data_IF_635757269236
#
_entry.id   IF_635757269236
#
_cell.length_a   1.000
_cell.length_b   1.000
_cell.length_c   1.000
_cell.angle_alpha   90.00
_cell.angle_beta   90.00
_cell.angle_gamma   90.00
#
_symmetry.space_group_name_H-M   'P 1'
#
loop_
_entity.id
_entity.type
_entity.pdbx_description
1 polymer ?
#
# COMPACT_ATOMS: atom_id res chain seq x y z
N UNK A 1 19.20 -6.77 15.16
CA UNK A 1 17.88 -6.38 15.65
C UNK A 1 17.19 -6.41 15.26
N UNK A 2 16.07 -7.00 15.84
CA UNK A 2 14.88 -7.60 15.02
C UNK A 2 13.72 -6.28 14.66
N UNK A 3 13.89 -5.28 15.17
CA UNK A 3 13.24 -4.44 14.95
C UNK A 3 13.99 -3.55 13.92
N UNK A 4 15.16 -2.99 13.87
CA UNK A 4 15.86 -3.05 12.66
C UNK A 4 15.63 -3.36 11.37
N UNK A 5 15.35 -4.94 11.24
CA UNK A 5 15.66 -5.34 10.38
C UNK A 5 14.02 -5.77 10.02
N UNK A 6 13.17 -4.94 10.49
CA UNK A 6 11.69 -4.97 10.06
C UNK A 6 11.00 -3.62 9.59
N UNK A 7 11.81 -2.65 9.98
CA UNK A 7 11.34 -1.39 9.77
C UNK A 7 12.22 -1.30 8.70
N UNK A 8 13.90 -1.89 8.57
CA UNK A 8 14.28 -1.35 7.06
C UNK A 8 13.71 -2.17 5.69
N UNK A 9 12.91 -3.65 6.42
CA UNK A 9 12.05 -4.41 5.03
C UNK A 9 11.10 -3.44 4.74
N UNK A 10 10.02 -2.82 5.63
CA UNK A 10 8.91 -1.96 5.58
C UNK A 10 9.01 -0.91 4.85
N UNK A 11 10.58 -0.43 4.82
CA UNK A 11 10.89 0.72 4.34
C UNK A 11 11.32 0.18 2.83
N UNK A 12 11.89 -0.81 2.93
CA UNK A 12 11.85 -1.18 1.60
C UNK A 12 10.74 -1.84 0.38
N UNK A 13 9.88 -2.17 1.11
CA UNK A 13 8.70 -2.31 0.19
C UNK A 13 7.63 -1.15 -0.08
N UNK A 14 7.74 -0.38 0.39
CA UNK A 14 7.10 0.72 0.81
C UNK A 14 7.91 2.00 -0.60
N UNK A 15 9.21 1.66 -0.73
CA UNK A 15 9.61 2.51 -1.50
C UNK A 15 9.75 1.77 -2.96
N UNK A 16 9.88 0.40 -2.75
CA UNK A 16 9.61 -0.34 -4.17
C UNK A 16 8.19 -0.43 -4.71
N UNK A 17 7.42 -0.43 -3.96
CA UNK A 17 6.02 -0.08 -4.31
C UNK A 17 5.89 1.02 -5.15
N UNK A 18 6.06 2.17 -4.16
CA UNK A 18 5.59 3.30 -4.91
C UNK A 18 6.64 3.81 -5.90
N UNK A 19 7.69 3.18 -6.31
CA UNK A 19 8.63 3.24 -7.79
C UNK A 19 7.23 2.70 -8.98
N UNK A 20 7.19 1.16 -8.74
CA UNK A 20 6.31 0.39 -9.59
C UNK A 20 5.39 0.45 -9.63
N UNK A 21 4.49 1.23 -8.58
CA UNK A 21 2.88 1.85 -9.20
C UNK A 21 2.99 3.51 -9.19
N UNK A 22 3.87 3.89 -9.38
CA UNK A 22 4.40 5.31 -9.52
C UNK A 22 3.33 6.40 -8.82
N UNK A 23 3.42 5.99 -7.79
CA UNK A 23 3.19 6.93 -6.38
C UNK A 23 3.63 7.34 -5.24
N UNK A 24 3.85 8.04 -4.73
CA UNK A 24 4.28 8.52 -3.64
C UNK A 24 3.66 7.69 -2.42
N UNK A 25 4.23 6.63 -1.75
CA UNK A 25 3.34 6.47 -0.39
C UNK A 25 4.39 6.64 0.64
N UNK A 26 5.64 7.07 0.39
CA UNK A 26 6.63 7.01 1.92
C UNK A 26 6.25 7.94 2.75
N UNK A 27 5.13 8.92 2.51
CA UNK A 27 4.64 9.98 2.87
C UNK A 27 4.10 9.14 4.20
N UNK A 28 2.71 8.11 4.07
CA UNK A 28 2.04 8.00 4.75
C UNK A 28 2.16 6.92 5.97
N UNK A 29 2.22 7.67 7.00
CA UNK A 29 2.43 7.35 8.32
C UNK A 29 1.75 6.06 8.81
N UNK A 30 0.40 5.81 8.37
CA UNK A 30 -0.73 4.85 8.83
C UNK A 30 -0.41 3.96 7.90
N UNK A 31 0.18 3.60 6.64
CA UNK A 31 0.84 3.02 5.86
C UNK A 31 2.10 2.09 6.52
N UNK A 32 3.04 2.70 7.06
CA UNK A 32 4.35 2.49 7.45
C UNK A 32 3.96 1.81 8.96
N UNK A 33 3.37 2.30 9.63
CA UNK A 33 2.61 1.95 11.19
C UNK A 33 1.82 0.39 10.79
N UNK A 34 1.06 0.90 9.82
CA UNK A 34 0.38 -0.81 9.73
C UNK A 34 1.10 -2.31 9.32
N UNK A 35 2.24 -1.55 8.72
CA UNK A 35 3.07 -2.24 7.90
C UNK A 35 3.77 -3.10 8.75
N UNK A 36 4.59 -2.23 9.92
CA UNK A 36 5.22 -2.43 10.88
C UNK A 36 5.10 -3.12 12.06
N UNK A 37 3.46 -2.97 11.89
CA UNK A 37 2.70 -4.34 13.44
C UNK A 37 2.50 -5.06 12.42
N UNK A 38 1.93 -5.54 11.49
CA UNK A 38 1.81 -6.67 10.78
C UNK A 38 2.77 -7.41 10.16
N UNK A 39 3.77 -6.87 10.23
CA UNK A 39 4.91 -7.73 9.51
C UNK A 39 5.39 -9.13 10.38
N UNK A 40 5.52 -8.73 11.60
CA UNK A 40 5.76 -9.96 12.72
C UNK A 40 4.70 -10.98 12.33
N UNK A 41 3.41 -10.66 12.84
CA UNK A 41 2.74 -11.83 12.61
C UNK A 41 2.35 -12.76 10.81
N UNK A 42 3.24 -11.53 9.97
CA UNK A 42 2.78 -12.36 8.62
C UNK A 42 4.43 -13.10 8.83
N UNK A 43 5.34 -12.84 8.98
CA UNK A 43 6.69 -13.81 9.29
C UNK A 43 6.41 -14.96 10.12
N UNK A 44 5.64 -14.69 11.18
CA UNK A 44 5.60 -15.96 11.74
C UNK A 44 4.68 -17.33 11.18
N UNK A 45 3.87 -16.66 10.61
CA UNK A 45 2.62 -17.02 9.90
C UNK A 45 3.41 -18.16 8.60
N UNK A 46 4.03 -17.52 7.87
CA UNK A 46 5.48 -17.57 6.90
C UNK A 46 6.15 -19.05 7.26
N UNK A 47 6.97 -18.73 8.80
CA UNK A 47 7.46 -19.89 9.20
C UNK A 47 7.23 -20.98 9.49
N UNK A 48 6.03 -20.90 9.99
CA UNK A 48 5.01 -21.67 10.65
C UNK A 48 3.79 -22.69 9.37
N UNK A 49 3.71 -21.98 8.60
CA UNK A 49 3.12 -22.51 7.56
C UNK A 49 1.40 -22.53 7.88
N UNK A 50 1.31 -21.27 8.27
CA UNK A 50 -0.21 -21.22 9.01
C UNK A 50 -0.86 -20.06 7.73
N UNK A 51 -2.13 -20.79 7.17
CA UNK A 51 -2.49 -19.71 6.54
C UNK A 51 -3.51 -18.50 6.86
N UNK A 52 -3.23 -17.61 5.98
CA UNK A 52 -4.33 -16.28 7.01
C UNK A 52 -5.57 -16.81 6.63
N UNK A 53 -6.42 -16.52 8.10
CA UNK A 53 -7.90 -16.82 7.61
C UNK A 53 -8.40 -15.52 7.06
N UNK A 54 -9.49 -16.55 6.43
CA UNK A 54 -10.94 -16.04 5.86
C UNK A 54 -10.21 -14.91 4.39
N UNK A 55 -9.22 -14.95 4.11
CA UNK A 55 -8.46 -14.69 3.21
C UNK A 55 -8.53 -15.29 1.68
N UNK A 56 -9.30 -14.66 0.99
CA UNK A 56 -9.67 -14.98 -0.68
C UNK A 56 -8.66 -13.92 -1.40
N UNK A 57 -7.65 -14.55 -2.01
CA UNK A 57 -6.77 -13.83 -2.67
C UNK A 57 -6.99 -13.68 -4.22
N UNK A 58 -7.58 -14.36 -4.87
CA UNK A 58 -8.23 -14.32 -6.05
C UNK A 58 -9.52 -12.98 -6.07
N UNK A 59 -10.36 -13.19 -5.19
CA UNK A 59 -11.07 -12.08 -4.97
C UNK A 59 -10.25 -10.58 -4.90
N UNK A 60 -9.18 -10.66 -4.10
CA UNK A 60 -8.55 -9.48 -3.94
C UNK A 60 -7.68 -8.87 -5.15
N UNK A 61 -7.67 -10.05 -6.52
CA UNK A 61 -6.36 -9.72 -7.63
C UNK A 61 -7.65 -9.75 -8.63
N UNK A 62 -9.11 -10.12 -8.64
CA UNK A 62 -9.84 -9.48 -9.76
C UNK A 62 -10.11 -8.21 -9.36
N UNK A 63 -10.90 -7.43 -8.04
CA UNK A 63 -10.82 -6.29 -8.29
C UNK A 63 -9.75 -5.31 -7.62
N UNK A 64 -8.67 -5.37 -7.47
CA UNK A 64 -7.64 -5.12 -7.58
C UNK A 64 -6.43 -5.47 -8.06
N UNK A 65 -6.51 -5.58 -9.67
CA UNK A 65 -5.24 -6.49 -10.47
C UNK A 65 -4.13 -5.78 -10.64
N UNK A 66 -3.90 -4.14 -10.41
CA UNK A 66 -2.84 -3.31 -10.64
C UNK A 66 -2.02 -3.39 -9.45
N UNK A 67 -2.95 -3.19 -8.09
CA UNK A 67 -2.82 -3.03 -7.17
C UNK A 67 -2.06 -4.29 -6.82
N UNK A 68 -2.59 -5.53 -7.07
CA UNK A 68 -2.01 -6.75 -6.71
C UNK A 68 -0.85 -7.38 -6.85
N UNK A 69 -0.93 -6.95 -8.47
CA UNK A 69 0.33 -7.36 -9.47
C UNK A 69 1.59 -6.50 -9.15
N UNK A 70 1.49 -5.34 -8.82
CA UNK A 70 2.78 -4.86 -7.86
C UNK A 70 3.21 -5.28 -6.92
N UNK A 71 2.33 -5.35 -6.04
CA UNK A 71 2.37 -6.48 -4.65
C UNK A 71 3.27 -7.28 -5.03
N UNK A 72 2.96 -8.25 -5.61
CA UNK A 72 3.66 -9.41 -5.71
C UNK A 72 4.96 -9.25 -7.22
N UNK A 73 5.14 -8.46 -7.75
CA UNK A 73 6.29 -7.91 -8.62
C UNK A 73 7.64 -7.79 -7.34
N UNK A 74 6.73 -6.58 -6.59
CA UNK A 74 7.75 -6.37 -5.21
C UNK A 74 8.28 -7.38 -3.98
N UNK A 75 7.02 -8.19 -3.80
CA UNK A 75 7.86 -9.35 -3.12
C UNK A 75 9.10 -10.44 -3.37
N UNK A 76 8.23 -10.50 -5.08
CA UNK A 76 8.89 -11.56 -5.96
C UNK A 76 10.67 -10.83 -5.72
N UNK A 77 10.82 -9.23 -5.95
CA UNK A 77 12.27 -8.55 -6.35
C UNK A 77 12.82 -9.06 -4.68
N UNK A 78 12.18 -8.57 -3.82
CA UNK A 78 12.66 -8.52 -2.63
C UNK A 78 12.98 -9.93 -1.81
N UNK A 79 12.54 -11.32 -2.70
CA UNK A 79 12.52 -12.56 -2.34
C UNK A 79 11.86 -13.18 -1.33
N UNK A 80 10.92 -12.05 -0.41
CA UNK A 80 10.30 -12.17 0.62
C UNK A 80 9.55 -13.60 1.04
N UNK A 81 9.33 -14.23 -0.08
CA UNK A 81 9.25 -15.51 0.09
C UNK A 81 10.36 -16.76 -0.10
N UNK A 82 10.08 -17.47 0.66
CA UNK A 82 11.50 -18.21 0.60
C UNK A 82 11.08 -20.04 0.50
N UNK A 83 10.84 -20.41 -0.84
CA UNK A 83 10.95 -21.61 -1.22
C UNK A 83 9.56 -21.63 -3.05
N UNK A 84 9.63 -22.69 -3.52
CA UNK A 84 8.52 -22.82 -4.17
C UNK A 84 7.36 -21.89 -4.31
N UNK A 85 6.53 -21.75 -3.17
CA UNK A 85 5.39 -21.41 -3.17
C UNK A 85 5.80 -19.62 -2.64
N UNK A 86 4.83 -18.90 -3.37
CA UNK A 86 4.72 -17.77 -3.18
C UNK A 86 3.16 -17.78 -2.16
N UNK A 87 3.06 -16.71 -1.19
CA UNK A 87 1.97 -17.05 -0.62
C UNK A 87 1.16 -15.78 -0.90
N UNK A 88 -0.45 -16.41 -1.72
CA UNK A 88 -0.99 -15.54 -2.46
C UNK A 88 -1.60 -15.06 -1.49
N UNK A 89 -2.31 -15.66 -0.32
CA UNK A 89 -2.74 -14.74 0.65
C UNK A 89 -2.26 -13.59 1.15
N UNK A 90 -1.02 -13.61 2.14
CA UNK A 90 0.14 -12.88 2.32
C UNK A 90 -0.34 -11.38 1.64
N UNK A 91 0.54 -11.86 0.22
CA UNK A 91 -0.08 -10.71 -1.03
C UNK A 91 -1.03 -10.37 -1.00
N UNK A 92 -2.23 -10.50 -1.31
CA UNK A 92 -3.71 -10.02 -0.76
C UNK A 92 -4.01 -9.05 0.23
N UNK A 93 -3.41 -9.90 1.58
CA UNK A 93 -3.76 -8.80 2.71
C UNK A 93 -2.49 -7.76 2.44
N UNK A 94 -0.92 -7.69 2.53
CA UNK A 94 -0.17 -6.53 2.25
C UNK A 94 -1.10 -5.86 0.50
N UNK A 95 -1.40 -6.19 -0.11
CA UNK A 95 -2.31 -5.40 -1.27
C UNK A 95 -3.45 -4.30 -0.56
N UNK A 96 -4.12 -5.02 0.37
CA UNK A 96 -5.59 -4.48 0.98
C UNK A 96 -4.99 -2.92 1.58
N UNK A 97 -3.76 -3.49 2.57
CA UNK A 97 -2.76 -2.02 3.02
C UNK A 97 -2.65 -1.00 2.30
N UNK A 98 -2.15 -1.66 1.13
CA UNK A 98 -1.73 -0.33 -0.11
C UNK A 98 -2.72 0.07 -0.50
N UNK A 99 -3.49 -0.37 -0.86
CA UNK A 99 -4.79 -0.17 -1.20
C UNK A 99 -5.37 1.42 -0.42
N UNK A 100 -5.50 1.02 0.61
CA UNK A 100 -6.03 2.09 1.71
C UNK A 100 -5.31 2.94 1.79
N UNK A 101 -3.93 3.21 1.23
CA UNK A 101 -2.76 4.03 1.29
C UNK A 101 -3.20 4.62 -0.02
N UNK A 102 -3.36 4.42 -0.85
CA UNK A 102 -3.07 4.61 -2.59
C UNK A 102 -5.08 5.43 -2.42
N UNK A 103 -5.87 5.15 -1.51
CA UNK A 103 -7.18 5.61 -1.66
C UNK A 103 -7.14 7.01 -1.05
N UNK A 104 -5.71 7.25 0.26
CA UNK A 104 -5.26 8.22 1.01
C UNK A 104 -5.00 9.50 0.00
N UNK A 105 -4.21 8.84 -0.59
CA UNK A 105 -3.11 10.08 -1.25
C UNK A 105 -3.58 10.27 -2.29
N UNK A 106 -5.13 9.61 -3.03
CA UNK A 106 -5.55 10.13 -4.27
C UNK A 106 -6.64 11.29 -3.24
N UNK A 107 -6.89 10.84 -2.27
CA UNK A 107 -8.17 12.49 -1.61
C UNK A 107 -7.41 13.31 -1.48
N UNK A 108 -6.15 13.29 -0.74
CA UNK A 108 -5.54 14.38 -0.22
C UNK A 108 -5.02 15.26 -1.44
N UNK A 109 -4.41 14.25 -2.72
CA UNK A 109 -4.29 14.86 -4.08
C UNK A 109 -5.61 15.81 -4.68
N UNK A 110 -6.78 15.15 -4.10
CA UNK A 110 -7.85 15.85 -4.95
C UNK A 110 -8.48 17.11 -3.92
N UNK A 111 -7.94 17.45 -3.03
CA UNK A 111 -7.77 17.97 -2.04
C UNK A 111 -7.39 19.41 -2.32
N UNK A 112 -6.31 19.39 -2.15
CA UNK A 112 -4.37 19.99 -2.63
C UNK A 112 -5.32 20.53 -4.03
N UNK A 113 -5.46 19.67 -4.78
CA UNK A 113 -5.79 20.13 -6.74
C UNK A 113 -7.25 20.96 -6.32
N UNK A 114 -7.87 20.92 -5.27
CA UNK A 114 -9.45 22.15 -5.52
C UNK A 114 -8.92 23.51 -4.76
N UNK A 115 -8.11 23.30 -4.07
CA UNK A 115 -7.27 24.40 -3.14
C UNK A 115 -6.96 25.51 -4.10
N UNK A 116 -5.67 24.66 -4.86
CA UNK A 116 -4.95 25.63 -5.53
C UNK A 116 -5.70 25.78 -6.68
N UNK A 117 -7.20 25.34 -7.31
CA UNK A 117 -8.08 25.76 -8.35
C UNK A 117 -8.79 27.31 -7.58
N UNK A 118 -9.12 27.12 -6.28
CA UNK A 118 -10.03 28.12 -6.01
C UNK A 118 -8.89 29.31 -5.69
N UNK A 119 -7.69 29.44 -4.96
CA UNK A 119 -6.28 30.14 -5.39
C UNK A 119 -5.96 30.63 -7.12
N UNK A 120 -6.22 30.09 -7.49
CA UNK A 120 -5.89 30.59 -8.94
C UNK A 120 -7.23 31.50 -9.51
N UNK A 121 -8.14 31.26 -9.34
CA UNK A 121 -9.50 31.90 -9.78
C UNK A 121 -9.95 32.79 -9.24
N UNK A 122 -9.20 33.33 -8.34
CA UNK A 122 -9.55 34.33 -7.06
C UNK A 122 -11.15 33.67 -6.30
N UNK A 123 -11.82 34.19 -5.38
CA UNK A 123 -12.32 33.94 -4.30
C UNK A 123 -13.36 33.76 -4.45
N UNK A 124 -14.66 34.57 -5.80
CA UNK A 124 -15.60 34.75 -6.12
C UNK A 124 -15.89 33.33 -6.79
N UNK A 125 -14.78 32.49 -7.72
CA UNK A 125 -14.80 32.14 -9.12
C UNK A 125 -14.83 30.59 -8.75
N UNK A 126 -13.86 30.61 -7.72
CA UNK A 126 -13.51 29.17 -7.73
C UNK A 126 -14.16 28.65 -6.60
N UNK A 127 -15.35 28.81 -6.49
CA UNK A 127 -16.11 27.93 -5.12
C UNK A 127 -16.49 26.99 -5.97
N UNK A 128 -16.53 26.90 -6.95
CA UNK A 128 -17.53 25.59 -7.55
C UNK A 128 -16.91 24.27 -7.70
N UNK A 129 -15.81 24.61 -7.68
CA UNK A 129 -14.82 23.54 -7.35
C UNK A 129 -14.11 23.14 -6.35
N UNK A 130 -15.23 23.38 -4.84
CA UNK A 130 -14.43 23.37 -3.57
C UNK A 130 -15.31 21.95 -3.26
N UNK A 131 -16.27 21.66 -4.08
CA UNK A 131 -17.16 20.30 -3.73
C UNK A 131 -16.59 19.14 -3.93
N UNK A 132 -15.79 19.14 -4.56
CA UNK A 132 -14.52 17.76 -4.84
C UNK A 132 -13.58 17.60 -3.75
N UNK A 133 -14.06 18.24 -2.60
CA UNK A 133 -13.18 18.40 -1.26
C UNK A 133 -13.76 16.94 -0.72
#
# INVERSE_FOLDING_TARGET
NEWFEHDLLVSKIINLYSKYYQLNLNQDRTLYESLLTHLRPTMYRLLNHIPVSDMDYRLIQQQFPKEYEVMKQVLTELNFFTGEHQDQDETALLTLHFKAAINRCEKNNSKKKNILIICSHGYGTSRLLEQQL
#
